data_IF_877529758535
#
_entry.id   IF_877529758535
#
_cell.length_a   1.000
_cell.length_b   1.000
_cell.length_c   1.000
_cell.angle_alpha   90.00
_cell.angle_beta   90.00
_cell.angle_gamma   90.00
#
_symmetry.space_group_name_H-M   'P 1'
#
loop_
_entity.id
_entity.type
_entity.pdbx_description
1 polymer ?
#
# COMPACT_ATOMS: atom_id res chain seq x y z
N UNK A 1 11.23 18.66 3.91
CA UNK A 1 11.62 18.04 4.57
C UNK A 1 10.62 17.36 5.53
N UNK A 2 10.58 15.97 6.24
CA UNK A 2 9.74 15.83 7.28
C UNK A 2 8.69 14.70 6.41
N UNK A 3 7.88 14.16 7.60
CA UNK A 3 7.17 13.58 6.47
C UNK A 3 6.56 13.11 5.23
N UNK A 4 5.85 14.70 4.85
CA UNK A 4 5.54 14.58 3.37
C UNK A 4 6.42 14.30 2.65
N UNK A 5 7.93 13.80 2.39
CA UNK A 5 8.94 13.12 1.90
C UNK A 5 8.95 12.17 1.71
N UNK A 6 8.39 11.19 3.02
CA UNK A 6 8.67 9.82 2.79
C UNK A 6 8.51 8.88 1.60
N UNK A 7 7.08 9.32 0.95
CA UNK A 7 6.61 8.77 -0.29
C UNK A 7 7.73 8.28 -1.61
N UNK A 8 8.01 10.03 -1.62
CA UNK A 8 8.98 10.29 -2.47
C UNK A 8 10.50 9.47 -2.25
N UNK A 9 11.08 9.62 -1.08
CA UNK A 9 12.36 9.01 -0.56
C UNK A 9 12.50 7.24 -0.79
N UNK A 10 11.07 6.84 -0.27
CA UNK A 10 10.76 5.21 -0.80
C UNK A 10 10.85 4.95 -2.09
N UNK A 11 9.72 5.81 -2.73
CA UNK A 11 10.17 5.79 -3.98
C UNK A 11 11.24 5.71 -4.86
N UNK A 12 12.37 6.78 -4.18
CA UNK A 12 13.51 6.68 -5.18
C UNK A 12 14.50 6.12 -4.65
N UNK A 13 14.70 5.10 -3.16
CA UNK A 13 15.12 4.00 -2.61
C UNK A 13 14.68 2.76 -3.32
N UNK A 14 13.80 2.47 -3.80
CA UNK A 14 13.38 1.47 -4.43
C UNK A 14 14.23 1.61 -5.66
N UNK A 15 14.03 2.71 -6.73
CA UNK A 15 14.39 2.77 -8.39
C UNK A 15 15.99 2.64 -7.57
N UNK A 16 16.75 3.17 -6.98
CA UNK A 16 18.28 2.88 -6.73
C UNK A 16 18.78 0.88 -6.39
N UNK A 17 17.89 0.37 -5.89
CA UNK A 17 18.50 -0.58 -5.06
C UNK A 17 18.08 -1.56 -6.16
N UNK A 18 16.80 -1.18 -6.68
CA UNK A 18 16.43 -2.31 -8.02
C UNK A 18 17.64 -2.74 -9.09
N UNK A 19 18.59 -1.51 -9.15
CA UNK A 19 19.33 -1.11 -10.27
C UNK A 19 21.14 -1.27 -10.04
N UNK A 20 21.12 -1.36 -8.44
CA UNK A 20 22.55 -1.26 -7.75
C UNK A 20 22.30 -2.42 -6.62
N UNK A 21 23.77 -3.22 -6.59
CA UNK A 21 24.34 -4.21 -5.55
C UNK A 21 24.46 -3.25 -4.52
N UNK A 22 24.69 -1.99 -4.63
CA UNK A 22 26.00 -0.73 -3.29
C UNK A 22 24.74 -0.68 -2.63
N UNK A 23 25.54 -0.66 -1.02
CA UNK A 23 24.38 -0.82 -0.09
C UNK A 23 23.70 0.57 -0.13
N UNK A 24 22.50 1.01 0.02
CA UNK A 24 21.42 1.88 0.26
C UNK A 24 21.16 2.74 1.31
N UNK A 25 21.67 3.84 1.51
CA UNK A 25 21.29 4.72 2.74
C UNK A 25 19.76 5.08 2.70
N UNK A 26 18.46 4.95 2.71
CA UNK A 26 16.99 5.49 2.93
C UNK A 26 17.07 6.63 3.90
N UNK A 27 16.67 7.87 3.47
CA UNK A 27 16.39 9.42 4.34
C UNK A 27 15.25 9.77 3.70
N UNK A 28 14.55 10.26 4.67
CA UNK A 28 13.38 11.08 3.82
C UNK A 28 11.99 10.94 4.91
N UNK A 29 11.65 11.61 5.68
CA UNK A 29 10.49 11.70 6.54
C UNK A 29 10.49 10.61 7.55
N UNK A 30 11.43 9.73 7.73
CA UNK A 30 11.21 8.89 9.29
C UNK A 30 10.74 9.51 10.22
N UNK A 31 10.31 8.87 10.83
CA UNK A 31 9.29 9.67 12.62
C UNK A 31 9.10 8.05 13.12
N UNK A 32 9.10 6.94 12.74
CA UNK A 32 8.49 5.96 13.48
C UNK A 32 9.11 4.66 13.19
N UNK A 33 8.96 3.42 13.67
CA UNK A 33 9.80 2.31 13.63
C UNK A 33 9.05 1.63 12.10
N UNK A 34 7.76 1.67 11.95
CA UNK A 34 7.01 1.20 10.70
C UNK A 34 7.88 1.78 9.23
N UNK A 35 8.46 3.23 9.43
CA UNK A 35 9.28 3.43 8.19
C UNK A 35 10.50 3.19 7.60
N UNK A 36 10.97 3.05 9.27
CA UNK A 36 12.03 1.94 9.03
C UNK A 36 11.87 0.65 8.29
N UNK A 37 10.92 -0.09 8.26
CA UNK A 37 10.70 -1.21 7.86
C UNK A 37 10.42 -0.96 6.45
N UNK A 38 9.65 -0.39 6.14
CA UNK A 38 9.01 -0.19 4.56
C UNK A 38 10.28 0.48 3.99
N UNK A 39 11.70 1.43 4.66
CA UNK A 39 12.88 2.00 3.59
C UNK A 39 13.70 0.32 3.51
N UNK A 40 13.55 -0.57 4.60
CA UNK A 40 14.47 -1.83 4.56
C UNK A 40 13.99 -3.00 3.38
N UNK A 41 12.35 -3.26 3.74
CA UNK A 41 11.60 -3.77 2.92
C UNK A 41 11.98 -3.08 0.75
N UNK A 42 11.70 -1.99 1.33
CA UNK A 42 12.05 -1.35 -0.08
C UNK A 42 13.72 -1.26 -0.87
N UNK A 43 14.42 -2.37 -0.27
CA UNK A 43 16.04 -2.17 -0.42
C UNK A 43 16.86 -1.41 0.41
N UNK A 44 16.92 -0.65 1.40
CA UNK A 44 17.68 -0.18 1.58
C UNK A 44 18.69 -0.57 3.13
N UNK A 45 19.37 -0.77 3.35
CA UNK A 45 21.09 -1.42 3.83
C UNK A 45 20.66 -0.25 5.33
N UNK A 46 20.79 0.87 5.15
CA UNK A 46 20.53 1.80 6.35
C UNK A 46 19.04 3.46 6.47
N UNK A 47 18.95 3.45 7.68
CA UNK A 47 17.89 4.08 7.51
C UNK A 47 18.44 5.32 7.98
N UNK A 48 18.63 7.07 7.23
CA UNK A 48 18.88 7.91 8.31
C UNK A 48 17.37 8.78 8.86
N UNK A 49 17.65 8.82 9.97
CA UNK A 49 16.70 10.08 10.89
C UNK A 49 17.21 11.57 10.66
N UNK A 50 16.39 12.45 10.54
CA UNK A 50 16.94 13.58 10.45
C UNK A 50 15.87 14.57 11.01
N UNK A 51 14.57 15.06 10.71
CA UNK A 51 13.70 16.20 11.13
C UNK A 51 13.02 15.37 12.13
N UNK A 52 13.03 14.51 12.66
CA UNK A 52 11.98 13.50 14.03
C UNK A 52 12.95 14.05 14.90
N UNK A 53 14.21 14.17 14.32
CA UNK A 53 15.40 14.11 14.98
C UNK A 53 15.32 16.09 16.08
N UNK A 54 15.70 16.57 15.37
CA UNK A 54 15.37 18.06 14.77
C UNK A 54 14.19 18.44 15.68
N UNK A 55 13.21 18.10 15.77
CA UNK A 55 11.54 18.62 16.36
C UNK A 55 11.87 17.49 17.56
N UNK A 56 11.98 16.28 17.90
CA UNK A 56 11.73 15.76 19.24
C UNK A 56 12.99 15.15 20.07
N UNK A 57 14.21 15.70 19.64
CA UNK A 57 15.85 15.53 20.57
C UNK A 57 15.97 14.29 19.90
N UNK A 58 17.02 13.91 20.47
CA UNK A 58 17.96 12.77 20.42
C UNK A 58 17.69 11.87 20.75
N UNK A 59 16.62 11.67 21.34
CA UNK A 59 15.53 9.93 22.14
C UNK A 59 14.84 9.58 21.29
N UNK A 60 14.58 10.27 19.72
CA UNK A 60 13.97 9.73 19.24
C UNK A 60 14.26 8.38 18.11
N UNK A 61 16.14 8.45 18.13
CA UNK A 61 16.55 7.54 17.64
C UNK A 61 16.33 6.45 18.61
N UNK A 62 16.27 6.14 19.90
CA UNK A 62 16.02 4.90 21.04
C UNK A 62 14.64 4.62 20.41
N UNK A 63 13.88 5.72 20.75
CA UNK A 63 12.36 5.50 19.99
C UNK A 63 12.20 4.40 19.00
N UNK A 64 12.60 4.74 18.15
CA UNK A 64 12.44 4.44 16.35
C UNK A 64 13.08 3.01 16.58
N UNK A 65 13.92 3.01 16.99
CA UNK A 65 14.56 1.31 17.46
C UNK A 65 14.21 0.20 17.91
N UNK A 66 13.55 0.88 19.25
CA UNK A 66 12.57 -0.03 19.69
C UNK A 66 10.97 -0.23 19.06
N UNK A 67 10.75 0.76 18.56
CA UNK A 67 9.41 0.70 17.28
C UNK A 67 9.55 -0.64 16.83
N UNK A 68 10.91 -0.55 15.71
CA UNK A 68 11.36 -1.48 14.45
C UNK A 68 11.37 -3.04 15.75
N UNK A 69 12.61 -3.01 16.71
CA UNK A 69 12.36 -4.20 17.04
C UNK A 69 10.99 -4.87 18.06
N UNK A 70 9.70 -4.18 18.34
CA UNK A 70 8.94 -4.30 18.11
C UNK A 70 8.09 -5.05 17.32
N UNK A 71 7.94 -4.24 15.93
CA UNK A 71 7.47 -4.81 14.95
C UNK A 71 7.76 -5.65 14.35
N UNK A 72 9.17 -6.09 14.02
CA UNK A 72 9.56 -7.35 14.14
C UNK A 72 9.41 -9.05 14.67
N UNK A 73 9.66 -8.49 15.77
CA UNK A 73 8.77 -10.00 17.05
C UNK A 73 7.56 -9.76 16.57
N UNK A 74 6.83 -8.81 16.31
CA UNK A 74 5.02 -8.83 16.38
C UNK A 74 4.88 -9.64 15.01
N UNK A 75 5.46 -9.11 13.94
CA UNK A 75 5.45 -10.24 12.98
C UNK A 75 6.53 -11.24 12.77
N UNK A 76 7.28 -12.06 13.57
CA UNK A 76 7.89 -13.26 13.74
C UNK A 76 9.39 -13.17 12.95
N UNK A 77 9.54 -11.78 12.74
CA UNK A 77 10.87 -11.95 12.41
C UNK A 77 11.74 -11.93 13.29
N UNK A 78 13.47 -12.42 13.41
CA UNK A 78 14.63 -12.45 14.34
C UNK A 78 15.61 -11.14 14.04
N UNK A 79 15.44 -10.63 12.54
CA UNK A 79 16.72 -9.88 12.27
C UNK A 79 15.94 -9.24 11.52
N UNK A 80 16.31 -7.87 11.31
CA UNK A 80 16.29 -6.56 9.93
C UNK A 80 16.56 -7.12 9.14
N UNK A 81 17.78 -8.05 9.08
CA UNK A 81 18.42 -8.48 7.27
C UNK A 81 16.98 -9.43 7.00
N UNK A 82 16.22 -10.00 7.90
CA UNK A 82 15.20 -10.97 6.96
C UNK A 82 14.22 -9.81 5.94
N UNK A 83 13.87 -9.02 6.70
CA UNK A 83 12.90 -8.07 5.77
C UNK A 83 13.70 -7.19 4.59
N UNK A 84 15.14 -7.03 4.67
CA UNK A 84 15.79 -6.22 3.90
C UNK A 84 15.30 -6.80 2.15
N UNK A 85 15.25 -5.99 1.52
CA UNK A 85 14.20 -6.37 0.05
C UNK A 85 13.63 -6.57 -0.27
N UNK A 86 12.56 -7.42 1.03
CA UNK A 86 11.45 -8.55 0.71
C UNK A 86 10.82 -7.87 -0.38
N UNK A 87 10.48 -6.77 -0.58
CA UNK A 87 9.42 -5.89 -1.42
C UNK A 87 10.37 -5.93 -2.89
N UNK A 88 11.20 -5.76 -3.04
CA UNK A 88 12.38 -4.93 -3.98
C UNK A 88 12.45 -7.08 -4.50
N UNK A 89 12.49 -7.77 -3.59
CA UNK A 89 12.74 -9.07 -4.37
C UNK A 89 11.05 -9.85 -5.21
N UNK A 90 10.28 -9.78 -4.40
CA UNK A 90 8.77 -9.87 -5.14
C UNK A 90 8.47 -9.31 -6.10
N UNK A 91 8.58 -8.27 -6.35
CA UNK A 91 8.88 -7.17 -7.76
C UNK A 91 9.65 -7.78 -8.67
N UNK A 92 10.81 -8.08 -8.30
CA UNK A 92 11.68 -9.01 -9.52
C UNK A 92 11.28 -10.17 -9.94
N UNK A 93 10.63 -11.11 -9.02
CA UNK A 93 9.94 -12.02 -9.42
C UNK A 93 8.01 -12.09 -9.93
N UNK A 94 8.15 -10.79 -10.08
CA UNK A 94 6.83 -11.09 -10.58
C UNK A 94 5.50 -11.04 -9.97
N UNK A 95 5.44 -11.40 -8.32
CA UNK A 95 4.66 -11.27 -7.34
C UNK A 95 4.22 -10.33 -7.26
N UNK A 96 4.19 -9.11 -7.57
CA UNK A 96 4.42 -8.01 -6.56
C UNK A 96 3.30 -6.93 -6.91
N UNK A 97 3.20 -7.33 -8.11
CA UNK A 97 2.22 -5.96 -8.39
C UNK A 97 0.86 -7.19 -8.11
N UNK A 98 0.60 -6.72 -6.70
CA UNK A 98 -1.03 -6.41 -7.18
C UNK A 98 -1.46 -6.28 -8.72
N UNK A 99 -1.70 -6.86 -9.21
CA UNK A 99 -2.22 -6.81 -10.63
C UNK A 99 -3.56 -6.47 -10.18
N UNK A 100 -4.02 -5.03 -10.22
CA UNK A 100 -5.24 -5.01 -10.31
C UNK A 100 -6.34 -5.24 -11.44
N UNK A 101 -5.30 -5.89 -12.49
CA UNK A 101 -5.79 -6.96 -13.00
C UNK A 101 -6.68 -8.01 -12.77
N UNK A 102 -6.10 -8.96 -11.43
CA UNK A 102 -6.44 -9.97 -10.75
C UNK A 102 -7.73 -9.30 -10.32
N UNK A 103 -7.91 -8.30 -9.89
CA UNK A 103 -9.21 -8.05 -9.30
C UNK A 103 -10.22 -7.02 -10.60
N UNK A 104 -11.49 -7.33 -9.36
CA UNK A 104 -12.65 -6.64 -10.27
C UNK A 104 -13.58 -5.84 -8.88
N UNK A 105 -14.32 -5.19 -9.04
CA UNK A 105 -15.44 -4.83 -8.23
C UNK A 105 -16.34 -5.72 -8.57
N UNK A 106 -17.04 -5.62 -7.09
CA UNK A 106 -18.00 -6.67 -7.32
C UNK A 106 -19.68 -5.99 -6.41
N UNK A 107 -20.65 -5.52 -6.31
CA UNK A 107 -21.87 -5.00 -5.59
C UNK A 107 -22.82 -6.10 -4.86
N UNK A 108 -22.50 -6.15 -3.83
CA UNK A 108 -23.70 -6.27 -3.08
C UNK A 108 -24.84 -5.98 -3.53
N UNK A 109 -25.95 -6.72 -3.87
CA UNK A 109 -27.36 -6.32 -4.37
C UNK A 109 -28.25 -6.12 -3.13
N UNK A 110 -27.92 -6.90 -1.91
CA UNK A 110 -28.99 -6.16 -1.07
C UNK A 110 -28.72 -5.77 -0.45
N UNK A 111 -27.25 -4.96 -0.26
CA UNK A 111 -26.84 -3.83 0.47
C UNK A 111 -26.73 -2.38 -0.46
N UNK A 112 -26.45 -2.66 -1.95
CA UNK A 112 -26.80 -1.51 -2.62
C UNK A 112 -28.11 -0.54 -2.76
N UNK A 113 -28.19 0.65 -2.73
CA UNK A 113 -29.21 1.39 -2.53
C UNK A 113 -29.53 2.28 -4.10
N UNK A 114 -28.84 1.72 -4.82
CA UNK A 114 -29.18 3.02 -6.26
C UNK A 114 -28.73 4.10 -6.10
N UNK A 115 -27.14 4.23 -5.52
CA UNK A 115 -27.47 6.11 -5.21
C UNK A 115 -26.61 6.59 -6.35
N UNK A 116 -26.22 5.58 -7.20
CA UNK A 116 -25.45 6.26 -8.06
C UNK A 116 -23.86 6.73 -8.27
N UNK A 117 -23.47 6.85 -6.79
CA UNK A 117 -22.13 7.60 -6.74
C UNK A 117 -21.03 6.59 -7.15
N UNK A 118 -21.04 5.14 -7.25
CA UNK A 118 -20.35 4.27 -7.80
C UNK A 118 -19.70 4.82 -9.22
N UNK A 119 -20.97 4.75 -10.38
CA UNK A 119 -20.73 5.36 -11.60
C UNK A 119 -20.40 6.96 -12.00
N UNK A 120 -21.02 7.91 -10.90
CA UNK A 120 -20.22 9.34 -10.79
C UNK A 120 -18.20 9.70 -10.62
N UNK A 121 -17.60 7.90 -10.08
CA UNK A 121 -16.62 8.33 -9.59
C UNK A 121 -15.65 7.68 -10.57
N UNK A 122 -16.22 6.54 -11.77
CA UNK A 122 -15.92 5.60 -12.20
C UNK A 122 -15.22 5.99 -13.48
N UNK A 123 -13.91 6.50 -13.72
CA UNK A 123 -13.09 6.66 -14.58
C UNK A 123 -12.85 6.19 -15.70
N UNK A 124 -13.21 5.08 -15.63
CA UNK A 124 -12.99 3.85 -16.56
C UNK A 124 -14.28 3.04 -17.73
N UNK A 125 -15.01 3.89 -16.88
CA UNK A 125 -16.70 3.32 -17.99
C UNK A 125 -16.94 1.85 -17.18
N UNK A 126 -16.57 1.65 -16.30
CA UNK A 126 -16.77 -0.16 -15.66
C UNK A 126 -17.95 -0.28 -14.40
N UNK A 127 -18.83 0.85 -14.54
CA UNK A 127 -20.32 0.95 -13.13
C UNK A 127 -21.01 1.47 -13.96
N UNK A 128 -21.59 0.84 -14.10
CA UNK A 128 -23.29 1.34 -14.99
C UNK A 128 -24.40 1.30 -13.96
N UNK A 129 -24.79 2.69 -13.06
CA UNK A 129 -26.18 2.59 -11.50
C UNK A 129 -27.21 3.46 -12.42
N UNK A 130 -28.15 3.22 -13.62
CA UNK A 130 -29.02 4.05 -12.86
C UNK A 130 -30.28 3.83 -12.18
N UNK A 131 -30.46 5.24 -11.95
CA UNK A 131 -31.67 5.31 -11.09
C UNK A 131 -32.01 4.55 -10.62
N UNK A 132 -32.64 4.43 -9.69
CA UNK A 132 -33.24 3.06 -8.93
C UNK A 132 -32.86 1.79 -9.70
N UNK A 133 -32.01 1.24 -10.03
CA UNK A 133 -31.32 -0.09 -10.11
C UNK A 133 -30.09 -0.14 -9.55
N UNK A 134 -29.78 -1.56 -9.20
CA UNK A 134 -28.94 -1.61 -8.50
C UNK A 134 -27.61 -1.78 -9.40
N UNK A 135 -26.46 -1.38 -8.99
CA UNK A 135 -25.13 -0.88 -9.95
C UNK A 135 -24.77 -2.32 -10.67
N UNK A 136 -24.58 -2.08 -11.67
CA UNK A 136 -23.52 -3.49 -12.21
C UNK A 136 -22.68 -3.11 -12.77
N UNK A 137 -21.35 -3.69 -12.64
CA UNK A 137 -20.04 -4.05 -13.13
C UNK A 137 -19.22 -4.20 -14.00
N UNK A 138 -18.62 -3.99 -14.94
CA UNK A 138 -18.17 -4.48 -16.00
C UNK A 138 -17.05 -4.75 -15.95
N UNK A 139 -16.53 -5.89 -15.66
CA UNK A 139 -15.27 -6.50 -14.89
C UNK A 139 -14.24 -6.24 -16.38
N UNK A 140 -14.36 -6.39 -17.61
CA UNK A 140 -13.08 -6.36 -18.41
C UNK A 140 -12.76 -4.65 -18.34
N UNK A 141 -13.39 -3.55 -18.23
CA UNK A 141 -13.19 -2.35 -18.02
C UNK A 141 -12.73 -1.95 -16.51
N UNK A 142 -12.72 -2.62 -15.25
CA UNK A 142 -12.43 -2.49 -14.16
C UNK A 142 -11.24 -2.23 -13.99
N UNK A 143 -10.31 -1.26 -13.57
CA UNK A 143 -9.25 -1.39 -13.41
C UNK A 143 -8.49 -2.03 -11.78
N UNK A 144 -9.58 -1.53 -10.63
CA UNK A 144 -9.57 -2.68 -9.35
C UNK A 144 -9.00 -1.20 -8.34
N UNK A 145 -9.18 -0.17 -9.15
CA UNK A 145 -9.04 1.33 -8.12
C UNK A 145 -9.24 1.17 -7.19
N UNK A 146 -10.29 0.81 -6.36
CA UNK A 146 -11.20 0.89 -5.48
C UNK A 146 -11.52 2.32 -5.06
N UNK A 147 -11.74 3.31 -5.75
CA UNK A 147 -12.43 4.12 -5.79
C UNK A 147 -13.78 4.19 -5.75
N UNK A 148 -14.69 3.21 -6.41
CA UNK A 148 -16.04 2.99 -5.80
C UNK A 148 -16.00 2.57 -4.58
N UNK A 149 -15.34 1.58 -4.17
CA UNK A 149 -16.06 0.80 -2.82
C UNK A 149 -15.38 2.12 -1.71
N UNK A 150 -13.88 3.12 -1.58
CA UNK A 150 -14.16 4.26 -0.72
C UNK A 150 -15.39 5.17 -0.77
N UNK A 151 -16.52 5.42 -2.19
CA UNK A 151 -17.43 6.37 -1.85
C UNK A 151 -18.75 5.91 -1.57
N UNK A 152 -18.75 4.57 -1.26
CA UNK A 152 -20.04 3.65 -1.23
C UNK A 152 -20.46 4.18 0.60
N UNK A 153 -21.30 4.26 0.35
CA UNK A 153 -21.71 4.89 1.98
C UNK A 153 -22.86 3.56 2.25
N UNK A 154 -22.72 2.60 1.53
CA UNK A 154 -23.90 1.65 2.11
C UNK A 154 -22.88 0.27 2.70
N UNK A 155 -21.01 0.71 2.34
CA UNK A 155 -21.06 -0.77 2.07
C UNK A 155 -20.79 -1.87 0.98
N UNK A 156 -21.53 -1.29 0.05
CA UNK A 156 -22.18 -2.60 -1.21
C UNK A 156 -20.96 -3.04 -2.14
N UNK A 157 -19.87 -2.75 -2.25
CA UNK A 157 -18.93 -2.86 -2.99
C UNK A 157 -17.32 -3.10 -2.51
N UNK A 158 -17.02 -3.99 -3.37
CA UNK A 158 -15.53 -5.12 -2.86
C UNK A 158 -14.88 -5.04 -3.70
N UNK A 159 -13.88 -5.54 -3.44
CA UNK A 159 -12.78 -5.87 -4.77
C UNK A 159 -12.73 -7.50 -4.43
N UNK A 160 -13.29 -8.38 -5.60
CA UNK A 160 -13.00 -9.35 -5.02
C UNK A 160 -11.86 -9.80 -6.70
N UNK A 161 -11.49 -11.11 -6.09
CA UNK A 161 -10.51 -11.74 -7.21
C UNK A 161 -11.36 -12.05 -8.83
N UNK A 162 -10.98 -11.75 -9.86
CA UNK A 162 -11.56 -12.59 -11.08
C UNK A 162 -11.95 -13.66 -11.40
N UNK A 163 -10.87 -14.79 -10.43
CA UNK A 163 -10.84 -16.15 -10.90
C UNK A 163 -12.17 -16.48 -9.62
N UNK A 164 -12.68 -15.52 -8.70
CA UNK A 164 -13.93 -15.71 -7.89
C UNK A 164 -13.40 -16.30 -6.32
N UNK A 165 -12.26 -16.60 -5.92
CA UNK A 165 -11.40 -16.63 -5.05
C UNK A 165 -11.38 -15.64 -3.92
N UNK A 166 -12.64 -15.75 -2.98
CA UNK A 166 -12.55 -14.36 -1.81
C UNK A 166 -10.92 -14.07 -1.33
N UNK A 167 -10.03 -13.04 -1.18
CA UNK A 167 -9.00 -12.79 -0.50
C UNK A 167 -9.63 -12.33 0.95
N UNK A 168 -9.76 -12.91 1.57
CA UNK A 168 -9.73 -12.42 3.19
C UNK A 168 -9.03 -11.82 3.81
N UNK A 169 -9.45 -10.55 3.75
CA UNK A 169 -8.32 -9.43 4.66
C UNK A 169 -7.82 -9.85 5.91
#
# INVERSE_FOLDING_TARGET
>A
SGPALKPLALRCVFEVARVTDKPVIGVGGVTHGEDVIEFMMAGASLVGVCTAAILRGSDVYGKIAAETARWLEAHGYSDIEEIKGLYLNKYRQGQDVVTTLEKTARVNENLCKACTQCERVCQFDAISAPAKQIAKIFSENCTACGLCVSVCPFGAIDLVSRSGVNLTR
#
